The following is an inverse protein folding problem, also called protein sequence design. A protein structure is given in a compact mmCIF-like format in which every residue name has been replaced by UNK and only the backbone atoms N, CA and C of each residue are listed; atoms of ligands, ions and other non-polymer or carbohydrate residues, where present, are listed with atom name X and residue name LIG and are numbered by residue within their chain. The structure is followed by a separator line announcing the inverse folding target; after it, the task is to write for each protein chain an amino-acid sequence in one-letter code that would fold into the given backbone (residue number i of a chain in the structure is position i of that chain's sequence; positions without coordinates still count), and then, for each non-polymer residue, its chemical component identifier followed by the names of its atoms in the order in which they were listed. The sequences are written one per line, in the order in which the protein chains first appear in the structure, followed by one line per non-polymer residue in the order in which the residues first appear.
data_IF_166776025634
#
_entry.id   IF_166776025634
#
_cell.length_a   1.000
_cell.length_b   1.000
_cell.length_c   1.000
_cell.angle_alpha   90.00
_cell.angle_beta   90.00
_cell.angle_gamma   90.00
#
_symmetry.space_group_name_H-M   'P 1'
#
loop_
_entity.id
_entity.type
_entity.pdbx_description
1 polymer ?
#
# COMPACT_ATOMS: atom_id res chain seq x y z
N UNK A 1 9.95 -13.64 -8.12
CA UNK A 1 8.47 -12.60 -8.21
C UNK A 1 7.63 -13.11 -9.55
N UNK A 2 6.38 -12.80 -9.75
CA UNK A 2 6.33 -12.78 -10.45
C UNK A 2 5.34 -11.63 -11.30
N UNK A 3 5.47 -10.77 -12.49
CA UNK A 3 4.62 -9.46 -13.34
C UNK A 3 3.92 -10.63 -14.25
N UNK A 4 2.50 -10.34 -13.63
CA UNK A 4 1.63 -10.82 -15.17
C UNK A 4 1.83 -9.13 -16.30
N UNK A 5 2.51 -9.37 -17.25
CA UNK A 5 3.24 -8.10 -17.69
C UNK A 5 2.04 -7.71 -18.68
N UNK A 6 1.04 -7.19 -17.75
CA UNK A 6 -0.43 -6.50 -18.41
C UNK A 6 0.05 -4.68 -18.87
N UNK A 7 0.59 -4.11 -18.39
CA UNK A 7 0.98 -2.71 -18.06
C UNK A 7 2.43 -2.51 -17.32
N UNK A 8 3.05 -1.91 -17.34
CA UNK A 8 3.76 -1.10 -18.92
C UNK A 8 4.83 -2.37 -19.71
N UNK A 9 4.85 -2.47 -20.75
CA UNK A 9 5.33 -2.58 -21.72
C UNK A 9 6.92 -2.42 -21.79
N UNK A 10 7.64 -3.16 -21.17
CA UNK A 10 9.06 -3.12 -20.98
C UNK A 10 10.16 -3.89 -21.84
N UNK A 11 11.12 -3.13 -22.19
CA UNK A 11 12.31 -4.28 -23.22
C UNK A 11 13.31 -4.90 -22.02
N UNK A 12 13.31 -6.18 -22.61
CA UNK A 12 14.19 -7.29 -21.97
C UNK A 12 15.04 -6.56 -21.33
N UNK A 13 16.16 -6.20 -21.96
CA UNK A 13 17.29 -5.41 -21.45
C UNK A 13 16.96 -4.29 -20.33
N UNK A 14 15.76 -3.47 -20.09
CA UNK A 14 15.65 -2.87 -18.56
C UNK A 14 15.62 -3.88 -17.47
N UNK A 15 14.67 -5.20 -18.08
CA UNK A 15 14.67 -6.34 -16.58
C UNK A 15 15.78 -7.03 -16.33
N UNK A 16 16.46 -6.80 -17.14
CA UNK A 16 17.89 -7.20 -16.65
C UNK A 16 18.91 -6.78 -15.99
N UNK A 17 18.42 -4.92 -16.64
CA UNK A 17 19.55 -3.85 -15.33
C UNK A 17 18.07 -4.01 -14.02
N UNK A 18 17.10 -4.14 -14.05
CA UNK A 18 16.37 -4.05 -12.96
C UNK A 18 15.82 -5.20 -12.78
N UNK A 19 16.34 -6.05 -12.23
CA UNK A 19 16.13 -7.37 -11.87
C UNK A 19 15.13 -7.30 -10.60
N UNK A 20 14.03 -7.88 -10.55
CA UNK A 20 12.90 -8.55 -9.65
C UNK A 20 13.92 -8.81 -8.02
N UNK A 21 13.39 -8.57 -7.02
CA UNK A 21 13.84 -9.36 -5.74
C UNK A 21 13.11 -10.33 -5.76
N UNK A 22 14.31 -11.30 -5.99
CA UNK A 22 13.70 -12.56 -5.56
C UNK A 22 13.44 -13.45 -4.23
N UNK A 23 14.20 -12.59 -2.99
CA UNK A 23 13.90 -12.93 -1.87
C UNK A 23 12.02 -12.37 -1.33
N UNK A 24 11.55 -11.74 -2.33
CA UNK A 24 10.29 -10.79 -2.28
C UNK A 24 9.17 -11.86 -3.00
N UNK A 25 8.12 -12.43 -2.48
CA UNK A 25 7.00 -13.17 -3.14
C UNK A 25 6.51 -12.50 -4.13
N UNK A 26 6.23 -11.27 -3.96
CA UNK A 26 6.19 -10.20 -5.64
C UNK A 26 5.77 -9.43 -5.14
N UNK A 27 7.32 -8.54 -6.23
CA UNK A 27 7.46 -6.81 -6.04
C UNK A 27 6.50 -6.21 -6.37
N UNK A 28 5.06 -7.05 -7.20
CA UNK A 28 4.48 -6.29 -8.17
C UNK A 28 4.91 -4.96 -9.04
N UNK A 29 3.81 -3.69 -9.13
CA UNK A 29 4.28 -2.62 -9.75
C UNK A 29 5.52 -1.88 -9.07
N UNK A 30 6.13 -2.38 -7.78
CA UNK A 30 7.06 -1.26 -6.96
C UNK A 30 8.54 -1.60 -8.44
N UNK A 31 8.27 -2.44 -9.06
CA UNK A 31 9.63 -2.64 -9.91
C UNK A 31 9.88 -1.58 -10.66
N UNK A 32 8.74 -0.93 -10.74
CA UNK A 32 8.38 0.09 -11.86
C UNK A 32 8.81 1.54 -11.42
N UNK A 33 8.99 1.84 -10.41
CA UNK A 33 9.28 2.40 -9.48
C UNK A 33 11.13 2.76 -9.70
N UNK A 34 11.59 1.66 -9.84
CA UNK A 34 13.25 1.35 -9.83
C UNK A 34 13.76 1.46 -11.13
N UNK A 35 12.59 1.37 -12.49
CA UNK A 35 12.95 1.82 -13.57
C UNK A 35 13.13 3.14 -13.86
N UNK A 36 11.63 3.70 -13.26
CA UNK A 36 11.67 5.58 -12.99
C UNK A 36 12.47 6.02 -13.13
N UNK A 37 13.44 5.75 -11.83
CA UNK A 37 14.82 6.33 -11.90
C UNK A 37 15.37 6.42 -12.61
N UNK A 38 15.77 5.79 -14.08
CA UNK A 38 17.04 5.61 -15.10
C UNK A 38 15.73 6.27 -16.31
N UNK A 39 14.83 5.14 -16.32
CA UNK A 39 14.00 5.56 -17.99
C UNK A 39 12.78 6.15 -17.88
N UNK A 40 12.65 7.07 -18.70
CA UNK A 40 11.07 7.66 -18.40
C UNK A 40 9.77 6.81 -19.16
N UNK A 41 9.06 6.72 -18.67
CA UNK A 41 7.68 5.52 -19.21
C UNK A 41 7.05 7.01 -20.22
N UNK A 42 6.38 6.11 -21.66
CA UNK A 42 5.55 6.55 -22.34
C UNK A 42 4.13 6.14 -21.87
N UNK A 43 3.31 7.36 -21.14
CA UNK A 43 2.20 7.18 -21.72
C UNK A 43 0.86 6.92 -22.43
N UNK A 44 0.02 6.20 -22.65
CA UNK A 44 -0.54 6.23 -23.70
C UNK A 44 -2.13 6.01 -23.72
N UNK A 45 -2.97 7.23 -23.97
CA UNK A 45 -3.89 7.33 -23.21
C UNK A 45 -5.29 5.94 -24.73
N UNK A 46 -5.06 4.93 -23.90
CA UNK A 46 -5.77 3.72 -24.82
C UNK A 46 -5.67 2.50 -23.95
N UNK A 47 -7.14 2.18 -23.39
CA UNK A 47 -7.38 1.20 -22.86
C UNK A 47 -7.17 -0.17 -23.27
N UNK A 48 -6.03 -0.55 -23.39
CA UNK A 48 -5.38 -1.93 -24.12
C UNK A 48 -5.20 -2.93 -23.15
N UNK A 49 -6.36 -2.84 -21.79
CA UNK A 49 -5.45 -3.82 -20.93
C UNK A 49 -7.29 -4.04 -20.17
N UNK A 50 -7.55 -4.93 -20.04
CA UNK A 50 -8.40 -5.81 -19.39
C UNK A 50 -8.30 -6.47 -18.28
N UNK A 51 -8.33 -6.47 -16.89
CA UNK A 51 -7.89 -7.51 -15.94
C UNK A 51 -9.31 -8.13 -15.33
N UNK A 52 -9.66 -8.90 -14.75
CA UNK A 52 -10.71 -9.51 -14.33
C UNK A 52 -10.68 -9.21 -13.22
N UNK A 53 -11.80 -9.21 -12.57
CA UNK A 53 -11.82 -8.94 -11.33
C UNK A 53 -12.22 -11.02 -10.48
N UNK A 54 -11.38 -11.24 -9.53
CA UNK A 54 -11.64 -12.27 -8.95
C UNK A 54 -11.93 -11.88 -7.38
N UNK A 55 -12.86 -13.00 -7.13
CA UNK A 55 -12.96 -12.93 -5.10
C UNK A 55 -12.10 -13.50 -4.57
N UNK A 56 -10.82 -14.36 -5.06
CA UNK A 56 -10.11 -15.25 -4.47
C UNK A 56 -8.60 -13.81 -5.16
N UNK A 57 -8.66 -12.81 -5.06
CA UNK A 57 -7.64 -11.93 -5.09
C UNK A 57 -6.33 -11.35 -3.49
N UNK A 58 -5.49 -12.08 -4.06
CA UNK A 58 -4.12 -11.74 -2.84
C UNK A 58 -3.83 -10.25 -2.30
N UNK A 59 -4.62 -9.73 -3.28
CA UNK A 59 -5.08 -7.95 -3.04
C UNK A 59 -5.70 -7.89 -1.48
N UNK A 60 -6.54 -8.61 -0.83
CA UNK A 60 -7.05 -8.99 0.40
C UNK A 60 -6.32 -9.03 1.18
N UNK A 61 -4.95 -9.56 1.42
CA UNK A 61 -3.46 -9.91 2.25
C UNK A 61 -3.10 -8.73 2.71
N UNK A 62 -3.71 -7.71 2.86
CA UNK A 62 -3.72 -6.08 3.07
C UNK A 62 -1.94 -6.33 3.70
N UNK A 63 -1.66 -6.51 4.94
CA UNK A 63 -0.44 -6.59 5.49
C UNK A 63 1.17 -6.97 5.33
N UNK A 64 0.07 -8.58 4.62
CA UNK A 64 1.68 -8.64 3.71
C UNK A 64 2.36 -8.34 2.42
N UNK A 65 1.31 -7.60 1.55
CA UNK A 65 1.10 -6.36 0.54
C UNK A 65 2.09 -5.33 0.71
N UNK A 66 1.13 -4.56 2.09
CA UNK A 66 1.87 -3.47 2.72
C UNK A 66 3.82 -4.06 3.00
N UNK A 67 3.65 -4.29 3.47
CA UNK A 67 4.89 -5.17 4.11
C UNK A 67 6.22 -5.11 2.73
N UNK A 68 5.80 -6.02 2.06
CA UNK A 68 6.40 -5.44 1.34
C UNK A 68 6.92 -4.73 -0.06
N UNK A 69 5.58 -4.22 -0.34
CA UNK A 69 5.52 -2.56 -0.68
C UNK A 69 6.54 -1.66 0.07
N UNK A 70 6.50 -1.64 1.78
CA UNK A 70 7.29 -0.97 2.30
C UNK A 70 8.47 -1.37 2.07
N UNK A 71 9.11 -2.86 1.89
CA UNK A 71 10.76 -2.79 1.97
C UNK A 71 10.85 -2.64 0.15
N UNK A 72 9.69 -2.51 -0.79
CA UNK A 72 10.27 -1.99 -2.41
C UNK A 72 11.01 -0.89 -1.47
N UNK A 73 10.21 0.07 -1.27
CA UNK A 73 10.16 1.86 -0.81
C UNK A 73 11.63 1.69 -0.27
N UNK A 74 11.31 1.45 0.48
CA UNK A 74 12.80 1.33 1.52
C UNK A 74 14.03 0.79 1.05
N UNK A 75 13.89 0.10 0.23
CA UNK A 75 14.70 -0.46 -1.08
C UNK A 75 15.39 0.26 -2.01
N UNK A 76 13.92 1.03 -2.20
CA UNK A 76 14.24 2.03 -3.54
C UNK A 76 15.23 3.74 -3.18
N UNK A 77 15.03 4.02 -1.53
CA UNK A 77 15.66 5.01 -1.67
C UNK A 77 17.18 4.95 -1.02
N UNK A 78 17.65 3.64 -1.13
CA UNK A 78 19.23 3.27 -0.80
C UNK A 78 19.33 3.03 -2.03
N UNK A 79 18.75 3.17 -3.18
CA UNK A 79 19.23 2.67 -4.63
C UNK A 79 20.59 4.06 -5.40
N UNK A 80 21.08 3.78 -5.34
CA UNK A 80 22.28 4.95 -5.90
C UNK A 80 21.15 5.69 -7.12
N UNK A 81 20.53 5.37 -7.76
CA UNK A 81 19.76 5.79 -8.94
C UNK A 81 18.41 6.79 -7.98
N UNK A 82 18.19 6.89 -6.99
CA UNK A 82 17.15 7.74 -6.27
C UNK A 82 17.45 9.07 -6.62
N UNK A 83 16.76 9.66 -6.93
CA UNK A 83 16.67 11.52 -7.20
C UNK A 83 16.58 12.03 -5.94
N UNK A 84 17.50 12.66 -5.58
CA UNK A 84 17.84 13.32 -4.11
C UNK A 84 16.44 14.36 -3.92
N UNK A 85 15.56 14.82 -5.23
CA UNK A 85 15.00 15.90 -5.15
C UNK A 85 13.23 15.46 -4.71
N UNK A 86 13.71 13.84 -5.27
CA UNK A 86 12.31 12.91 -4.56
C UNK A 86 11.83 12.82 -3.54
N UNK A 87 13.14 13.18 -2.59
CA UNK A 87 12.77 12.39 -1.27
C UNK A 87 11.51 12.94 -0.57
N UNK A 88 10.74 14.17 -0.64
CA UNK A 88 9.90 14.61 0.25
C UNK A 88 8.56 14.06 -0.10
N UNK A 89 8.82 13.69 -1.82
CA UNK A 89 7.48 12.78 -2.43
C UNK A 89 7.67 11.65 -1.97
N UNK A 90 8.42 10.74 -1.79
CA UNK A 90 8.48 9.40 -1.20
C UNK A 90 7.89 9.49 -0.26
N UNK A 91 8.14 10.52 1.13
CA UNK A 91 8.11 10.32 2.35
C UNK A 91 6.00 10.84 2.61
N UNK A 92 5.64 11.50 1.15
CA UNK A 92 4.38 12.00 0.93
C UNK A 92 3.43 10.33 0.54
N UNK A 93 4.15 10.02 -0.36
CA UNK A 93 3.61 9.12 -1.26
C UNK A 93 3.50 7.53 0.03
N UNK A 94 4.35 7.34 0.92
CA UNK A 94 5.12 6.16 1.49
C UNK A 94 3.78 6.65 2.70
N UNK A 95 3.70 7.55 3.36
CA UNK A 95 2.72 8.13 3.90
C UNK A 95 1.22 7.85 3.86
N UNK A 96 0.70 8.04 2.37
CA UNK A 96 -0.57 8.11 1.87
C UNK A 96 -0.72 6.82 1.21
N UNK A 97 -0.35 5.88 1.36
CA UNK A 97 0.18 4.67 1.54
C UNK A 97 -0.09 3.28 2.47
N UNK A 98 -0.06 4.49 3.50
CA UNK A 98 -0.17 4.13 4.69
C UNK A 98 -1.60 4.09 5.07
N UNK A 99 -1.92 5.51 5.34
CA UNK A 99 -3.55 5.99 5.51
C UNK A 99 -4.50 5.12 5.27
N UNK A 100 -4.58 4.74 3.50
CA UNK A 100 -5.35 4.06 2.99
C UNK A 100 -5.11 2.48 3.38
N UNK A 101 -4.27 2.18 3.43
CA UNK A 101 -4.40 0.79 4.32
C UNK A 101 -4.80 0.42 5.81
N UNK A 102 -4.19 1.28 6.53
CA UNK A 102 -4.77 1.79 8.20
C UNK A 102 -6.04 2.05 8.18
N UNK A 103 -6.48 3.43 7.13
CA UNK A 103 -8.31 3.07 7.57
C UNK A 103 -9.06 1.91 7.28
N UNK A 104 -8.45 1.19 6.35
CA UNK A 104 -8.86 -0.52 5.64
C UNK A 104 -9.14 -1.11 6.53
N UNK A 105 -7.67 -1.48 7.55
CA UNK A 105 -7.70 -2.08 8.41
C UNK A 105 -9.14 -1.87 10.00
N UNK A 106 -8.64 -0.65 10.22
CA UNK A 106 -10.03 -0.10 11.22
C UNK A 106 -11.04 -0.40 10.57
N UNK A 107 -11.44 0.12 9.65
CA UNK A 107 -13.20 -0.49 9.06
C UNK A 107 -13.44 -1.87 8.91
N UNK A 108 -12.64 -2.64 8.87
CA UNK A 108 -13.18 -3.95 8.21
C UNK A 108 -12.98 -4.44 9.65
N UNK A 109 -12.21 -4.28 10.71
CA UNK A 109 -11.96 -4.48 12.26
C UNK A 109 -10.91 -5.39 12.04
N UNK A 110 -9.86 -5.73 10.94
CA UNK A 110 -8.44 -6.53 10.69
C UNK A 110 -7.41 -6.05 10.79
N UNK A 111 -6.62 -6.72 11.10
CA UNK A 111 -4.71 -6.64 12.04
C UNK A 111 -4.91 -5.11 12.49
N UNK A 112 -6.01 -5.03 13.48
CA UNK A 112 -5.59 -3.53 13.98
C UNK A 112 -4.68 -3.49 14.64
N UNK A 113 -4.15 -4.43 15.45
CA UNK A 113 -2.90 -4.16 16.21
C UNK A 113 -1.66 -4.09 15.41
N UNK A 114 -1.52 -4.41 14.20
CA UNK A 114 -0.63 -4.26 13.29
C UNK A 114 -0.67 -2.27 12.75
N UNK A 115 -1.83 -2.52 12.62
CA UNK A 115 -2.48 -1.24 11.92
C UNK A 115 -2.28 -0.07 12.88
N UNK A 116 -2.21 -0.01 14.25
CA UNK A 116 -2.10 0.95 15.32
C UNK A 116 -0.79 1.47 15.05
N UNK A 117 0.28 0.03 15.14
CA UNK A 117 1.51 0.53 15.68
C UNK A 117 2.31 1.15 14.04
N UNK A 118 1.96 0.88 13.29
CA UNK A 118 2.01 0.99 11.74
C UNK A 118 1.69 2.57 11.36
N UNK A 119 0.58 3.01 11.96
CA UNK A 119 0.24 4.56 11.70
C UNK A 119 0.66 5.66 12.66
N UNK A 120 1.60 4.95 13.62
CA UNK A 120 1.96 5.61 15.35
C UNK A 120 3.66 5.88 14.58
N UNK A 121 4.13 4.82 14.20
CA UNK A 121 5.76 4.59 13.78
C UNK A 121 5.90 5.96 11.92
N UNK A 122 4.68 5.43 11.54
CA UNK A 122 4.20 6.41 9.78
C UNK A 122 4.36 8.06 10.27
N UNK A 123 3.64 8.16 11.26
CA UNK A 123 3.31 9.78 12.39
C UNK A 123 5.28 10.32 11.93
N UNK A 124 5.37 9.50 13.52
CA UNK A 124 7.41 9.67 13.96
C UNK A 124 8.06 9.89 12.72
N UNK A 125 8.12 9.18 11.86
CA UNK A 125 8.91 9.32 10.48
C UNK A 125 8.59 10.32 9.77
N UNK A 126 7.27 11.23 10.01
CA UNK A 126 6.93 12.38 9.08
C UNK A 126 6.06 12.76 9.40
N UNK A 127 6.17 13.76 10.56
CA UNK A 127 5.57 14.39 11.61
C UNK A 127 4.62 15.78 10.75
N UNK A 128 5.08 15.91 8.95
CA UNK A 128 4.34 17.33 8.38
C UNK A 128 2.84 16.40 8.01
N UNK A 129 2.61 15.30 8.43
CA UNK A 129 1.41 14.25 8.04
C UNK A 129 0.04 14.58 8.80
N UNK A 130 0.56 15.06 10.19
CA UNK A 130 0.01 15.77 11.34
C UNK A 130 -1.10 16.32 10.68
N UNK A 131 -0.50 17.79 9.53
CA UNK A 131 -1.57 18.50 8.68
C UNK A 131 -2.66 18.08 8.12
N UNK A 132 -2.53 17.08 8.06
CA UNK A 132 -3.71 16.27 7.03
C UNK A 132 -4.98 15.64 8.09
N UNK A 133 -6.00 16.24 7.88
CA UNK A 133 -6.94 15.77 8.64
C UNK A 133 -7.64 14.40 8.68
N UNK A 134 -7.18 13.36 7.71
CA UNK A 134 -7.22 11.75 7.77
C UNK A 134 -6.40 11.64 9.13
N UNK A 135 -5.54 11.83 9.13
CA UNK A 135 -4.48 11.42 9.92
C UNK A 135 -5.06 11.63 11.45
N UNK A 136 -5.68 12.91 11.79
CA UNK A 136 -6.36 12.64 13.19
C UNK A 136 -7.50 11.75 13.46
N UNK A 137 -8.21 11.73 12.38
CA UNK A 137 -9.26 10.84 12.34
C UNK A 137 -8.43 9.07 12.37
N UNK A 138 -7.24 8.71 11.97
CA UNK A 138 -6.44 7.39 12.06
C UNK A 138 -6.27 7.36 13.38
N UNK A 139 -5.42 8.48 14.10
CA UNK A 139 -4.94 8.64 15.44
C UNK A 139 -6.16 8.40 16.44
N UNK A 140 -7.11 9.00 16.47
CA UNK A 140 -8.10 8.93 17.18
C UNK A 140 -8.92 7.13 17.28
N UNK A 141 -8.52 6.71 16.04
CA UNK A 141 -9.07 5.44 15.89
C UNK A 141 -7.50 5.01 16.58
N UNK A 142 -6.89 4.83 16.53
CA UNK A 142 -5.70 4.11 16.92
C UNK A 142 -5.75 4.32 18.47
N UNK A 143 -5.86 5.36 18.74
CA UNK A 143 -6.04 5.40 20.87
C UNK A 143 -6.96 4.37 20.99
N UNK A 144 -8.19 4.04 20.53
CA UNK A 144 -9.50 3.55 20.59
C UNK A 144 -9.30 2.05 21.43
N UNK A 145 -9.68 1.31 22.08
CA UNK A 145 -9.82 0.15 21.98
C UNK A 145 -10.29 -0.25 21.40
N UNK A 146 -10.16 -1.63 20.81
CA UNK A 146 -10.67 -2.59 19.64
C UNK A 146 -11.61 -2.79 19.74
N UNK A 147 -12.87 -3.25 21.20
CA UNK A 147 -13.93 -2.88 21.11
C UNK A 147 -14.08 -2.27 20.87
N UNK A 148 -14.17 -0.76 21.07
CA UNK A 148 -14.74 0.36 20.84
C UNK A 148 -14.60 1.00 19.56
N UNK A 149 -13.64 0.28 18.70
CA UNK A 149 -13.20 0.04 16.95
C UNK A 149 -14.57 -0.29 16.33
N UNK A 150 -14.99 -1.80 16.88
CA UNK A 150 -15.85 -2.35 16.47
C UNK A 150 -16.84 -2.15 16.50
N UNK A 151 -17.76 -1.35 17.58
CA UNK A 151 -18.95 -0.43 17.70
C UNK A 151 -18.65 0.61 17.32
N UNK A 152 -18.12 1.63 16.77
CA UNK A 152 -17.67 2.72 16.41
C UNK A 152 -18.44 2.00 14.44
N UNK A 153 -17.69 0.91 13.83
CA UNK A 153 -17.55 0.77 12.55
C UNK A 153 -19.41 0.32 12.19
N UNK A 154 -20.15 -0.63 13.51
CA UNK A 154 -21.30 -0.99 13.70
C UNK A 154 -22.39 0.18 13.71
N UNK A 155 -22.08 1.18 13.88
CA UNK A 155 -22.62 2.23 13.94
C UNK A 155 -22.88 3.32 12.93
N UNK A 156 -21.65 3.25 12.65
CA UNK A 156 -21.17 3.62 10.91
C UNK A 156 -21.59 2.83 9.75
N UNK A 157 -21.90 1.99 9.91
CA UNK A 157 -22.37 0.89 8.64
C UNK A 157 -23.62 1.32 8.90
N UNK A 158 -24.47 1.15 9.70
CA UNK A 158 -26.13 1.55 9.76
C UNK A 158 -26.31 2.66 9.64
N UNK A 159 -25.44 3.66 9.92
CA UNK A 159 -26.00 5.00 9.56
C UNK A 159 -25.86 5.26 7.67
N UNK A 160 -24.56 4.51 7.47
CA UNK A 160 -24.25 4.74 5.77
C UNK A 160 -24.65 3.30 5.43
N UNK A 161 -25.33 2.64 5.41
CA UNK A 161 -26.13 1.52 4.88
C UNK A 161 -25.34 0.85 4.04
N UNK A 162 -23.93 0.70 4.92
CA UNK A 162 -23.12 -0.26 3.90
C UNK A 162 -22.77 -1.72 4.67
N UNK A 163 -22.44 -2.56 3.77
CA UNK A 163 -22.65 -3.71 4.11
C UNK A 163 -21.24 -4.31 4.94
N UNK A 164 -20.72 -4.73 6.02
CA UNK A 164 -19.95 -5.06 6.50
C UNK A 164 -19.31 -5.58 5.82
N UNK A 165 -17.39 -5.42 5.49
CA UNK A 165 -17.14 -5.90 5.11
C UNK A 165 -16.11 -7.36 5.08
N UNK A 166 -15.92 -8.31 5.15
CA UNK A 166 -15.20 -9.47 6.11
C UNK A 166 -14.29 -9.77 5.29
N UNK A 167 -12.94 -9.98 5.93
CA UNK A 167 -11.65 -10.41 4.98
C UNK A 167 -11.57 -11.98 4.77
N UNK A 168 -10.99 -12.16 4.00
CA UNK A 168 -11.47 -13.68 3.48
C UNK A 168 -10.12 -14.16 4.30
N UNK A 169 -10.68 -15.37 5.11
CA UNK A 169 -9.78 -15.68 5.97
C UNK A 169 -9.11 -17.05 5.19
N UNK A 170 -9.04 -17.94 4.18
CA UNK A 170 -8.53 -18.34 3.42
C UNK A 170 -6.75 -17.85 3.45
N UNK A 171 -6.20 -16.45 3.43
CA UNK A 171 -5.17 -16.09 3.28
C UNK A 171 -4.41 -15.81 4.09
N UNK A 172 -4.33 -16.44 5.42
CA UNK A 172 -3.76 -16.47 6.25
C UNK A 172 -3.35 -17.92 7.25
N UNK A 173 -3.65 -18.56 6.67
CA UNK A 173 -2.98 -20.38 6.99
C UNK A 173 -1.82 -20.47 6.21
#
# INVERSE_FOLDING_TARGET
GFIIPIAPLVRTKVYLEFPLYEDLFSEGESVFWRIATKYKFFYLDSPLVVMRYHEKNMGKAIKKNMDIHLTCLDRLILSKHFPQNAFAAYQEYRFKIILGNVWHCFRTNFEIMWAKKLILTSIMSYPKSLLNLRSFVLIFYAAMPKKLIFYANKIIDLILRKKLFKPLEDYYN
#
